data_IF_975821699592
#
_entry.id   IF_975821699592
#
_cell.length_a   1.000
_cell.length_b   1.000
_cell.length_c   1.000
_cell.angle_alpha   90.00
_cell.angle_beta   90.00
_cell.angle_gamma   90.00
#
_symmetry.space_group_name_H-M   'P 1'
#
loop_
_entity.id
_entity.type
_entity.pdbx_description
1 polymer ?
#
# COMPACT_ATOMS: atom_id res chain seq x y z
N UNK A 1 4.98 -12.35 -25.89
CA UNK A 1 4.63 -12.47 -24.49
C UNK A 1 4.76 -11.15 -23.71
N UNK A 2 4.04 -10.42 -23.59
CA UNK A 2 4.17 -9.22 -22.91
C UNK A 2 4.37 -9.27 -21.47
N UNK A 3 5.56 -9.06 -21.01
CA UNK A 3 6.30 -8.59 -19.72
C UNK A 3 5.26 -7.87 -19.06
N UNK A 4 4.28 -8.37 -18.20
CA UNK A 4 3.43 -7.39 -17.75
C UNK A 4 4.01 -7.06 -16.41
N UNK A 5 4.58 -5.70 -16.30
CA UNK A 5 5.41 -5.04 -15.45
C UNK A 5 4.54 -4.01 -14.46
N UNK A 6 4.04 -4.88 -14.06
CA UNK A 6 3.06 -4.14 -12.59
C UNK A 6 4.26 -3.25 -12.08
N UNK A 7 3.22 -1.54 -12.30
CA UNK A 7 4.50 -0.39 -11.97
C UNK A 7 4.70 0.06 -10.28
N UNK A 8 3.95 -0.88 -9.04
CA UNK A 8 3.50 -0.32 -7.73
C UNK A 8 3.06 -1.66 -7.50
N UNK A 9 3.95 -2.54 -6.72
CA UNK A 9 3.44 -3.27 -5.73
C UNK A 9 3.52 -2.95 -4.74
N UNK A 10 2.54 -2.75 -3.55
CA UNK A 10 2.90 -2.05 -2.34
C UNK A 10 1.76 -2.72 -1.06
N UNK A 11 2.50 -3.22 -0.17
CA UNK A 11 1.81 -3.87 0.56
C UNK A 11 1.92 -2.96 1.64
N UNK A 12 0.77 -1.86 1.95
CA UNK A 12 1.19 -0.66 2.66
C UNK A 12 0.39 -0.90 4.02
N UNK A 13 1.24 -1.20 4.93
CA UNK A 13 0.76 -1.44 6.46
C UNK A 13 1.90 -0.47 7.53
N UNK A 14 1.34 0.75 8.03
CA UNK A 14 1.18 0.80 9.44
C UNK A 14 1.53 2.57 9.80
N UNK A 15 -0.24 3.26 9.90
CA UNK A 15 0.26 4.68 10.25
C UNK A 15 -0.33 4.04 11.81
N UNK A 16 0.65 4.74 12.57
CA UNK A 16 0.80 4.51 14.14
C UNK A 16 -0.10 6.02 14.77
N UNK A 17 -0.66 5.54 15.53
CA UNK A 17 -1.07 7.42 16.69
C UNK A 17 -1.65 6.59 17.85
N UNK A 18 -0.82 6.85 18.78
CA UNK A 18 -1.20 7.30 20.59
C UNK A 18 -1.84 8.33 20.59
N UNK A 19 -3.17 8.31 21.20
CA UNK A 19 -3.93 9.26 21.50
C UNK A 19 -3.70 8.98 23.28
N UNK A 20 -2.68 9.35 23.53
CA UNK A 20 -2.34 9.02 25.04
C UNK A 20 -3.05 8.76 26.52
N UNK A 21 -2.96 7.67 26.48
CA UNK A 21 -2.47 7.91 28.30
C UNK A 21 -1.68 6.54 28.77
N UNK A 22 -0.73 6.90 29.55
CA UNK A 22 0.53 5.85 30.10
C UNK A 22 0.71 4.40 30.03
N UNK A 23 1.84 4.01 29.05
CA UNK A 23 2.28 2.94 29.16
C UNK A 23 2.17 1.76 30.29
N UNK A 24 1.79 0.54 30.17
CA UNK A 24 2.04 -0.60 30.25
C UNK A 24 1.82 -1.96 29.57
N UNK A 25 2.59 -2.67 29.14
CA UNK A 25 2.88 -3.94 28.48
C UNK A 25 2.80 -3.51 26.73
N UNK A 26 3.66 -4.58 26.23
CA UNK A 26 3.78 -4.74 25.02
C UNK A 26 2.61 -4.85 24.07
N UNK A 27 1.76 -4.22 23.81
CA UNK A 27 0.77 -4.25 22.96
C UNK A 27 1.20 -3.73 21.75
N UNK A 28 0.86 -4.40 20.62
CA UNK A 28 1.62 -4.10 19.32
C UNK A 28 0.71 -2.87 19.00
N UNK A 29 0.98 -1.90 18.47
CA UNK A 29 0.50 -0.82 18.46
C UNK A 29 -0.31 -0.96 16.55
N UNK A 30 -1.68 -0.49 17.33
CA UNK A 30 -2.96 -0.64 16.48
C UNK A 30 -2.75 0.15 14.43
N UNK A 31 -2.57 -1.15 13.91
CA UNK A 31 -3.20 -0.88 12.84
C UNK A 31 -4.16 0.08 11.94
N UNK A 32 -3.90 1.76 12.08
CA UNK A 32 -5.03 2.44 11.86
C UNK A 32 -5.84 2.22 10.46
N UNK A 33 -4.33 1.95 9.98
CA UNK A 33 -5.04 1.79 8.06
C UNK A 33 -5.56 0.19 7.97
N UNK A 34 -6.01 -0.64 8.65
CA UNK A 34 -6.89 -1.44 8.71
C UNK A 34 -7.97 -2.07 8.31
N UNK A 35 -8.23 -2.21 6.83
CA UNK A 35 -9.60 -2.44 6.05
C UNK A 35 -10.10 -1.33 5.95
N UNK A 36 -9.58 -0.08 5.87
CA UNK A 36 -10.00 1.51 5.20
C UNK A 36 -9.97 1.46 3.92
N UNK A 37 -10.43 2.56 4.04
CA UNK A 37 -11.27 2.60 1.97
C UNK A 37 -9.53 2.77 1.71
N UNK A 38 -9.32 2.30 -0.09
CA UNK A 38 -7.88 2.28 -0.13
C UNK A 38 -8.78 2.73 -1.75
N UNK A 39 -7.38 3.78 -2.41
CA UNK A 39 -8.08 3.67 -4.25
C UNK A 39 -5.90 3.36 -4.38
N UNK A 40 -6.09 3.17 -5.53
CA UNK A 40 -5.12 3.59 -6.71
C UNK A 40 -5.30 4.05 -8.07
N UNK A 41 -4.31 4.29 -8.48
CA UNK A 41 -4.46 4.90 -10.04
C UNK A 41 -5.17 4.40 -11.08
N UNK A 42 -4.67 2.86 -10.48
CA UNK A 42 -4.99 1.85 -12.34
C UNK A 42 -5.12 0.65 -11.22
N UNK A 43 -5.91 -0.50 -11.20
CA UNK A 43 -6.33 -1.77 -10.82
C UNK A 43 -5.42 -2.69 -12.24
N UNK A 44 -4.75 -3.68 -11.80
CA UNK A 44 -4.18 -4.72 -12.14
C UNK A 44 -5.01 -5.86 -12.44
N UNK A 45 -5.36 -6.44 -13.16
CA UNK A 45 -6.07 -7.60 -13.39
C UNK A 45 -5.73 -8.52 -14.71
N UNK A 46 -5.50 -10.04 -14.34
CA UNK A 46 -5.12 -11.04 -15.35
C UNK A 46 -5.97 -12.19 -15.03
N UNK A 47 -6.59 -12.91 -15.84
CA UNK A 47 -7.13 -14.13 -15.73
C UNK A 47 -8.48 -14.25 -14.57
N UNK A 48 -8.70 -13.11 -14.88
CA UNK A 48 -10.46 -12.98 -14.01
C UNK A 48 -9.74 -13.09 -12.55
N UNK A 49 -8.56 -12.59 -12.32
CA UNK A 49 -7.92 -12.07 -11.10
C UNK A 49 -7.75 -10.54 -10.83
N UNK A 50 -7.83 -10.16 -10.00
CA UNK A 50 -7.65 -8.65 -9.92
C UNK A 50 -6.78 -7.83 -8.50
N UNK A 51 -6.06 -7.45 -8.43
CA UNK A 51 -5.20 -6.87 -7.25
C UNK A 51 -5.06 -5.19 -6.90
N UNK A 52 -6.43 -5.02 -5.96
CA UNK A 52 -7.32 -3.65 -5.48
C UNK A 52 -6.18 -2.82 -4.79
N UNK A 53 -6.63 -2.24 -4.63
CA UNK A 53 -6.06 -1.24 -3.97
C UNK A 53 -5.75 -1.71 -2.12
N UNK A 54 -7.09 -2.25 -1.79
CA UNK A 54 -7.82 -2.73 -0.49
C UNK A 54 -6.27 -4.43 -0.12
N UNK A 55 -5.67 -4.89 -1.14
CA UNK A 55 -5.01 -5.86 -0.36
C UNK A 55 -3.97 -5.17 0.31
N UNK A 56 -3.63 -4.16 -0.23
CA UNK A 56 -2.42 -3.27 0.85
C UNK A 56 -2.79 -3.15 2.38
N UNK A 57 -4.26 -3.54 2.77
CA UNK A 57 -4.67 -2.68 4.11
C UNK A 57 -5.61 -4.16 4.74
N UNK A 58 -5.57 -5.06 3.91
CA UNK A 58 -6.34 -6.28 4.39
C UNK A 58 -5.86 -6.94 5.65
N UNK A 59 -4.87 -6.69 6.16
CA UNK A 59 -3.94 -7.46 7.08
C UNK A 59 -3.04 -8.32 7.18
N UNK A 60 -2.93 -9.17 6.11
CA UNK A 60 -2.23 -10.08 5.37
C UNK A 60 -0.71 -9.09 4.84
N UNK A 61 0.58 -9.43 5.53
CA UNK A 61 1.83 -9.03 5.31
C UNK A 61 2.67 -9.60 4.39
N UNK A 62 2.00 -10.84 3.52
CA UNK A 62 3.01 -11.73 2.95
C UNK A 62 3.08 -11.06 1.77
N UNK A 63 4.25 -11.16 0.94
CA UNK A 63 4.75 -10.29 0.20
C UNK A 63 5.31 -10.99 -1.21
N UNK A 64 4.29 -12.37 -1.50
CA UNK A 64 4.42 -13.67 -3.02
C UNK A 64 3.19 -13.04 -3.58
N UNK A 65 3.26 -12.39 -4.34
CA UNK A 65 2.21 -11.42 -5.51
C UNK A 65 1.06 -12.97 -5.49
N UNK A 66 1.96 -13.90 -5.88
CA UNK A 66 0.94 -15.56 -6.22
C UNK A 66 -0.06 -16.16 -5.32
N UNK A 67 0.79 -15.91 -4.52
CA UNK A 67 0.27 -16.58 -3.19
C UNK A 67 -0.18 -15.75 -2.12
N UNK A 68 -0.02 -14.46 -1.37
CA UNK A 68 0.13 -13.76 -0.39
C UNK A 68 -1.17 -12.54 -1.21
N UNK A 69 -1.09 -12.19 -2.33
CA UNK A 69 -1.35 -11.57 -3.42
C UNK A 69 -1.11 -10.09 -2.63
N UNK A 70 -0.92 -9.07 -3.68
CA UNK A 70 -0.89 -7.40 -3.02
C UNK A 70 -1.40 -6.64 -4.23
N UNK A 71 -1.59 -5.34 -3.81
CA UNK A 71 -2.05 -4.43 -5.07
C UNK A 71 -1.20 -3.82 -5.85
N UNK A 72 -1.71 -3.99 -6.84
CA UNK A 72 -1.16 -3.57 -7.70
C UNK A 72 -1.48 -2.55 -8.98
N UNK A 73 -0.80 -1.49 -9.76
CA UNK A 73 -1.21 -0.80 -10.99
C UNK A 73 -0.77 -1.48 -12.43
N UNK A 74 -1.30 -0.93 -13.14
CA UNK A 74 -1.26 -1.36 -14.20
C UNK A 74 -0.52 -1.43 -15.09
N UNK A 75 0.43 -2.19 -15.73
CA UNK A 75 1.71 -1.68 -17.22
C UNK A 75 1.68 -0.44 -17.63
N UNK A 76 2.52 0.29 -17.82
CA UNK A 76 2.03 1.60 -18.62
C UNK A 76 1.57 2.64 -17.59
N UNK A 77 1.26 2.60 -16.44
CA UNK A 77 0.72 3.46 -15.38
C UNK A 77 1.98 5.02 -15.56
N UNK A 78 1.65 5.48 -15.63
CA UNK A 78 2.98 6.86 -15.70
C UNK A 78 3.51 7.70 -14.22
N UNK A 79 2.75 7.84 -13.65
CA UNK A 79 2.45 8.46 -12.32
C UNK A 79 1.82 7.74 -11.47
N UNK A 80 1.84 6.03 -11.19
CA UNK A 80 1.54 5.35 -10.31
C UNK A 80 1.32 5.91 -8.88
N UNK A 81 -0.01 5.83 -8.30
CA UNK A 81 -0.26 6.27 -7.20
C UNK A 81 -1.11 5.16 -6.18
N UNK A 82 -1.23 5.27 -4.68
CA UNK A 82 -1.84 4.55 -4.22
C UNK A 82 -2.05 5.37 -2.75
N UNK A 83 -3.44 5.20 -2.29
CA UNK A 83 -3.83 6.39 -1.33
C UNK A 83 -4.53 5.21 -0.19
N UNK A 84 -4.71 5.93 0.85
CA UNK A 84 -6.24 5.17 2.22
C UNK A 84 -6.63 6.53 2.83
N UNK A 85 -7.71 5.80 2.69
CA UNK A 85 -8.36 7.50 3.61
C UNK A 85 -8.98 6.62 4.64
N UNK A 86 -8.26 7.32 5.89
CA UNK A 86 -8.21 6.82 7.39
C UNK A 86 -9.48 7.48 8.05
N UNK A 87 -10.76 7.49 7.37
CA UNK A 87 -11.54 8.21 7.71
C UNK A 87 -11.78 9.19 9.10
N UNK A 88 -10.78 9.31 9.51
CA UNK A 88 -10.64 10.51 10.78
C UNK A 88 -9.18 10.83 10.86
N UNK A 89 -9.11 11.90 11.72
CA UNK A 89 -7.82 12.90 12.24
C UNK A 89 -6.48 12.13 12.64
N UNK A 90 -5.89 11.81 12.39
CA UNK A 90 -4.98 10.84 12.82
C UNK A 90 -3.35 11.48 13.66
N UNK A 91 -2.95 11.57 14.80
CA UNK A 91 -1.68 11.75 14.68
C UNK A 91 -0.69 10.60 14.39
N UNK A 92 0.30 10.76 13.40
CA UNK A 92 1.15 10.24 12.51
C UNK A 92 2.39 9.56 12.93
N UNK A 93 2.97 8.67 13.71
CA UNK A 93 4.49 8.30 14.11
C UNK A 93 5.04 7.74 13.56
N UNK A 94 4.59 6.42 12.56
CA UNK A 94 5.43 6.25 11.54
C UNK A 94 4.77 5.75 10.44
N UNK A 95 5.23 5.77 9.12
CA UNK A 95 4.36 4.85 7.81
C UNK A 95 5.05 3.74 7.77
N UNK A 96 4.99 2.40 7.46
CA UNK A 96 5.78 1.21 7.19
C UNK A 96 5.09 0.63 5.76
N UNK A 97 5.89 0.35 4.99
CA UNK A 97 5.78 0.19 3.60
C UNK A 97 6.45 -1.43 3.44
N UNK A 98 5.86 -2.09 3.41
CA UNK A 98 5.91 -3.67 2.62
C UNK A 98 6.08 -3.93 1.17
N UNK A 99 7.36 -4.29 0.78
CA UNK A 99 7.31 -4.05 -0.65
C UNK A 99 7.32 -5.36 -0.89
N UNK A 100 7.06 -5.35 -2.61
CA UNK A 100 6.79 -7.40 -3.04
C UNK A 100 8.06 -8.00 -3.06
N UNK A 101 8.33 -9.34 -2.37
CA UNK A 101 9.54 -10.14 -2.28
C UNK A 101 9.49 -10.86 -3.95
N UNK A 102 9.96 -12.01 -4.06
CA UNK A 102 10.63 -13.09 -4.83
C UNK A 102 8.54 -13.75 -4.78
N UNK A 103 8.30 -13.97 -5.63
CA UNK A 103 7.04 -14.87 -5.57
C UNK A 103 7.69 -16.43 -6.13
N UNK A 104 6.05 -17.05 -5.65
CA UNK A 104 6.64 -18.45 -6.20
C UNK A 104 6.77 -19.16 -7.16
N UNK A 105 7.10 -18.30 -8.25
CA UNK A 105 7.59 -18.39 -9.46
C UNK A 105 9.09 -18.10 -9.71
N UNK A 106 9.39 -17.55 -8.22
CA UNK A 106 11.17 -17.40 -8.64
C UNK A 106 11.29 -16.00 -9.20
N UNK A 107 10.17 -14.93 -9.14
CA UNK A 107 9.94 -13.77 -9.95
C UNK A 107 10.02 -12.49 -9.09
N UNK A 108 11.37 -12.13 -8.46
CA UNK A 108 11.81 -10.00 -7.97
C UNK A 108 11.32 -9.48 -8.65
N UNK A 109 11.23 -8.33 -8.29
CA UNK A 109 10.42 -7.32 -9.03
C UNK A 109 10.49 -6.28 -7.93
N UNK A 110 11.40 -6.14 -6.65
CA UNK A 110 11.41 -5.47 -5.78
C UNK A 110 12.28 -4.35 -5.70
N UNK A 111 13.18 -3.71 -7.01
CA UNK A 111 13.39 -3.18 -7.56
C UNK A 111 12.45 -1.97 -7.87
N UNK A 112 11.10 -2.57 -8.34
CA UNK A 112 9.96 -1.44 -8.49
C UNK A 112 9.98 -0.33 -7.76
N UNK A 113 10.03 -0.27 -6.33
CA UNK A 113 9.24 -0.15 -5.50
C UNK A 113 10.48 0.78 -5.05
N UNK A 114 10.61 2.20 -5.96
CA UNK A 114 12.06 2.95 -5.78
C UNK A 114 11.69 4.56 -6.19
N UNK A 115 12.28 5.23 -4.76
CA UNK A 115 11.87 7.19 -5.17
C UNK A 115 10.88 7.31 -5.40
N UNK A 116 10.01 6.55 -3.69
CA UNK A 116 8.85 6.80 -3.66
C UNK A 116 8.70 7.86 -2.60
N UNK A 117 7.73 8.52 -2.78
CA UNK A 117 6.98 9.73 -1.48
C UNK A 117 6.15 9.48 -1.01
N UNK A 118 5.86 9.89 0.29
CA UNK A 118 5.01 9.00 1.06
C UNK A 118 4.48 11.19 1.73
N UNK A 119 2.97 11.23 1.13
CA UNK A 119 2.48 12.34 1.65
C UNK A 119 1.41 11.88 2.72
N UNK A 120 1.20 12.86 3.40
CA UNK A 120 -0.16 13.19 4.82
C UNK A 120 -0.36 14.05 4.85
N UNK A 121 -1.61 14.00 4.69
CA UNK A 121 -2.50 15.01 4.65
C UNK A 121 -4.39 15.31 4.68
N UNK A 122 -4.70 15.86 5.13
CA UNK A 122 -6.45 15.88 6.26
C UNK A 122 -7.40 15.80 4.54
N UNK A 123 -7.26 16.22 3.17
CA UNK A 123 -7.69 16.08 2.60
C UNK A 123 -6.86 15.40 1.50
N UNK A 124 -8.34 14.61 -0.02
CA UNK A 124 -7.55 14.27 -0.87
C UNK A 124 -6.95 15.47 -1.72
N UNK A 125 -7.33 16.56 -1.59
CA UNK A 125 -6.44 17.75 -1.97
C UNK A 125 -5.31 17.69 -1.75
N UNK A 126 -5.30 18.12 -0.23
CA UNK A 126 -4.09 17.96 0.13
C UNK A 126 -2.58 16.96 -0.58
N UNK A 127 -3.00 16.08 -0.38
CA UNK A 127 -2.25 14.41 -0.66
C UNK A 127 -1.84 14.79 -2.93
N UNK A 128 -2.64 14.67 -3.14
CA UNK A 128 -3.12 14.77 -4.85
C UNK A 128 -2.48 15.93 -5.44
N UNK A 129 -2.43 17.47 -4.68
CA UNK A 129 -2.15 18.64 -5.77
C UNK A 129 -0.74 18.75 -6.08
N UNK A 130 0.26 17.61 -5.65
CA UNK A 130 1.74 17.16 -6.42
C UNK A 130 1.85 16.48 -7.90
N UNK A 131 0.57 16.23 -8.32
CA UNK A 131 0.49 15.41 -9.34
C UNK A 131 0.18 15.83 -11.00
N UNK A 132 0.20 17.38 -10.84
CA UNK A 132 -0.34 17.90 -11.92
C UNK A 132 1.04 18.85 -12.84
#
# INVERSE_FOLDING_TARGET
MEKVLCLMTVALIIAVADAGHQRSKRQAEPNIALKKPAKQSTTYSWAGESSPASLAVDGNNGTDFVVDKCSCTKGGDTNPWWLVDLQAVYHIDYVRILNRGMDKWGVDVAERLRDVTVTVGMTESDVLFLQL
#
